data_IF_659518568089
#
_entry.id   IF_659518568089
#
_cell.length_a   1.000
_cell.length_b   1.000
_cell.length_c   1.000
_cell.angle_alpha   90.00
_cell.angle_beta   90.00
_cell.angle_gamma   90.00
#
_symmetry.space_group_name_H-M   'P 1'
#
loop_
_entity.id
_entity.type
_entity.pdbx_description
1 polymer ?
#
# COMPACT_ATOMS: atom_id res chain seq x y z
N UNK A 1 5.95 -13.88 -0.28
CA UNK A 1 6.72 -12.57 -0.11
C UNK A 1 6.34 -12.00 1.35
N UNK A 2 7.41 -11.46 1.84
CA UNK A 2 6.65 -10.92 3.11
C UNK A 2 7.03 -9.05 3.26
N UNK A 3 6.10 -8.42 3.73
CA UNK A 3 6.17 -7.80 4.31
C UNK A 3 7.70 -7.03 3.97
N UNK A 4 8.55 -7.71 4.94
CA UNK A 4 9.77 -7.53 5.20
C UNK A 4 10.82 -7.07 3.78
N UNK A 5 10.34 -8.22 3.09
CA UNK A 5 11.21 -8.17 1.61
C UNK A 5 10.67 -6.71 0.64
N UNK A 6 9.25 -6.65 1.11
CA UNK A 6 8.46 -5.29 0.48
C UNK A 6 9.20 -4.39 1.02
N UNK A 7 9.44 -3.92 1.90
CA UNK A 7 9.97 -2.66 2.42
C UNK A 7 11.45 -2.37 2.12
N UNK A 8 12.14 -4.03 1.68
CA UNK A 8 13.22 -3.51 1.31
C UNK A 8 13.32 -3.08 -0.33
N UNK A 9 11.88 -3.54 -1.16
CA UNK A 9 12.17 -3.37 -2.52
C UNK A 9 12.19 -2.09 -2.93
N UNK A 10 13.73 -1.83 -3.91
CA UNK A 10 13.93 -0.79 -4.74
C UNK A 10 12.92 -0.21 -5.36
N UNK A 11 12.86 -0.87 -6.20
CA UNK A 11 11.34 -0.48 -7.50
C UNK A 11 10.07 0.02 -6.57
N UNK A 12 9.42 -0.19 -5.52
CA UNK A 12 7.92 0.10 -4.70
C UNK A 12 8.84 1.42 -4.04
N UNK A 13 9.66 0.99 -3.45
CA UNK A 13 10.35 2.34 -2.61
C UNK A 13 10.46 3.77 -3.54
N UNK A 14 11.38 3.31 -4.83
CA UNK A 14 11.68 4.50 -5.95
C UNK A 14 10.06 5.03 -6.55
N UNK A 15 8.89 4.22 -6.61
CA UNK A 15 7.43 5.09 -6.76
C UNK A 15 6.80 5.52 -5.63
N UNK A 16 7.57 5.23 -3.97
CA UNK A 16 6.94 6.07 -3.16
C UNK A 16 7.26 6.68 -2.89
N UNK A 17 9.11 7.00 -3.47
CA UNK A 17 9.71 8.34 -2.53
C UNK A 17 8.94 9.44 -4.17
N UNK A 18 8.71 8.67 -4.91
CA UNK A 18 8.53 9.62 -6.31
C UNK A 18 6.58 10.28 -5.76
N UNK A 19 5.78 9.72 -5.23
CA UNK A 19 4.37 9.88 -5.03
C UNK A 19 4.96 11.00 -3.68
N UNK A 20 5.85 10.78 -2.68
CA UNK A 20 5.65 11.42 -1.92
C UNK A 20 6.26 13.15 -2.38
N UNK A 21 7.14 13.24 -3.48
CA UNK A 21 7.88 14.33 -3.94
C UNK A 21 6.46 15.20 -4.69
N UNK A 22 6.27 14.29 -5.58
CA UNK A 22 4.68 14.97 -6.14
C UNK A 22 3.85 15.85 -5.25
N UNK A 23 3.29 15.11 -4.56
CA UNK A 23 2.40 15.73 -3.09
C UNK A 23 2.69 16.33 -2.14
N UNK A 24 4.46 16.53 -1.77
CA UNK A 24 5.20 17.60 -1.43
C UNK A 24 5.24 19.28 -1.99
N UNK A 25 5.31 19.34 -3.80
CA UNK A 25 4.68 20.07 -5.14
C UNK A 25 3.43 20.32 -4.54
N UNK A 26 2.46 19.70 -4.41
CA UNK A 26 1.29 20.01 -4.31
C UNK A 26 0.70 20.56 -3.20
N UNK A 27 2.01 20.38 -1.77
CA UNK A 27 1.24 21.19 -0.23
C UNK A 27 0.81 19.81 0.57
N UNK A 28 0.93 18.85 0.22
CA UNK A 28 0.15 17.85 1.19
C UNK A 28 1.75 17.22 1.78
N UNK A 29 0.73 17.13 2.62
CA UNK A 29 1.86 16.24 3.94
C UNK A 29 2.87 15.06 3.95
N UNK A 30 3.43 14.72 4.74
CA UNK A 30 4.82 13.68 4.51
C UNK A 30 3.91 12.31 3.80
N UNK A 31 4.14 11.66 3.02
CA UNK A 31 3.59 10.19 2.70
C UNK A 31 4.78 9.56 2.60
N UNK A 32 6.23 9.91 3.08
CA UNK A 32 7.15 9.23 2.70
C UNK A 32 7.16 7.31 3.46
N UNK A 33 8.49 6.64 3.25
CA UNK A 33 8.34 5.82 3.86
C UNK A 33 8.16 5.48 5.12
N UNK A 34 8.48 6.49 5.75
CA UNK A 34 8.00 6.58 7.61
C UNK A 34 6.28 6.46 7.66
N UNK A 35 5.73 7.10 6.35
CA UNK A 35 4.31 6.90 6.53
C UNK A 35 3.88 5.82 6.14
N UNK A 36 4.65 5.58 5.05
CA UNK A 36 3.79 4.31 4.72
C UNK A 36 4.15 2.48 5.73
N UNK A 37 5.06 3.08 6.65
CA UNK A 37 5.31 1.81 7.49
C UNK A 37 4.11 2.35 8.70
N UNK A 38 3.77 3.53 9.18
CA UNK A 38 2.91 3.73 9.97
C UNK A 38 1.71 3.23 10.10
N UNK A 39 1.46 3.66 8.16
CA UNK A 39 0.00 2.28 7.94
C UNK A 39 -0.03 1.33 8.12
N UNK A 40 1.32 0.68 7.70
CA UNK A 40 1.45 -0.70 7.37
C UNK A 40 0.91 -1.50 9.28
N UNK A 41 1.81 -1.10 10.15
CA UNK A 41 1.46 -1.29 11.50
C UNK A 41 0.37 -1.10 12.05
N UNK A 42 -0.08 0.02 11.99
CA UNK A 42 -2.02 0.23 12.26
C UNK A 42 -2.56 -1.03 11.35
N UNK A 43 -2.32 -0.98 10.25
CA UNK A 43 -3.17 -1.62 10.27
C UNK A 43 -3.29 -3.67 10.75
N UNK A 44 -1.57 -4.13 11.03
CA UNK A 44 -1.23 -5.02 12.15
C UNK A 44 -1.65 -5.06 13.42
N UNK A 45 -1.71 -4.12 13.65
CA UNK A 45 -2.33 -3.91 15.13
C UNK A 45 -3.76 -4.09 15.60
N UNK A 46 -4.67 -3.43 14.03
CA UNK A 46 -5.92 -3.59 14.15
C UNK A 46 -6.71 -4.82 13.87
N UNK A 47 -5.85 -5.76 12.73
CA UNK A 47 -6.33 -7.14 12.53
C UNK A 47 -6.13 -8.16 13.69
N UNK A 48 -4.97 -7.64 14.09
CA UNK A 48 -4.29 -8.56 15.32
C UNK A 48 -5.34 -8.73 16.25
N UNK A 49 -6.29 -7.51 16.83
CA UNK A 49 -7.03 -7.50 17.76
C UNK A 49 -8.30 -8.03 17.90
N UNK A 50 -8.74 -8.45 16.22
CA UNK A 50 -10.10 -9.10 15.74
C UNK A 50 -9.67 -10.53 15.56
N UNK A 51 -8.39 -10.75 15.71
CA UNK A 51 -8.07 -12.46 15.46
C UNK A 51 -7.80 -13.27 14.20
N UNK A 52 -7.32 -12.08 13.41
CA UNK A 52 -6.93 -12.31 11.85
C UNK A 52 -5.69 -13.12 11.99
N UNK A 53 -5.90 -14.37 11.07
CA UNK A 53 -4.53 -14.81 10.86
C UNK A 53 -3.31 -14.23 10.83
N UNK A 54 -2.12 -14.87 11.20
CA UNK A 54 -0.89 -13.95 10.62
C UNK A 54 -0.81 -13.63 9.38
N UNK A 55 -1.42 -14.48 8.38
CA UNK A 55 -1.14 -14.65 6.65
C UNK A 55 -1.87 -13.14 6.67
N UNK A 56 -3.31 -12.47 7.04
CA UNK A 56 -4.34 -11.88 6.31
C UNK A 56 -3.28 -10.49 7.39
N UNK A 57 -2.75 -10.64 8.49
CA UNK A 57 -1.86 -9.60 9.07
C UNK A 57 -0.93 -9.36 8.47
N UNK A 58 -0.29 -9.92 7.45
CA UNK A 58 0.57 -9.55 6.79
C UNK A 58 0.08 -9.61 5.38
N UNK A 59 -0.36 -9.63 4.47
CA UNK A 59 -1.22 -9.11 3.56
C UNK A 59 -1.20 -7.46 3.92
N UNK A 60 -2.17 -7.63 5.27
CA UNK A 60 -2.97 -6.06 5.77
C UNK A 60 -1.41 -4.98 5.52
N UNK A 61 -0.44 -5.99 5.96
CA UNK A 61 0.67 -5.04 6.14
C UNK A 61 1.43 -4.59 4.84
N UNK A 62 1.24 -5.25 4.04
CA UNK A 62 1.80 -5.16 2.44
C UNK A 62 0.85 -3.87 2.04
N UNK A 63 -0.69 -4.00 1.81
CA UNK A 63 -1.58 -3.18 1.25
C UNK A 63 -1.31 -1.83 2.12
N UNK A 64 -0.96 -2.11 3.25
CA UNK A 64 -1.08 -0.67 3.78
C UNK A 64 0.31 0.43 3.33
N UNK A 65 1.47 -0.55 3.52
CA UNK A 65 2.71 -0.08 3.04
C UNK A 65 2.68 0.59 1.47
N UNK A 66 1.56 -0.02 0.71
CA UNK A 66 1.41 1.03 -0.76
C UNK A 66 0.81 1.12 -1.27
N UNK A 67 -0.64 1.20 -0.03
CA UNK A 67 -1.35 1.81 -0.21
C UNK A 67 -2.05 3.64 -1.44
N UNK A 68 -0.55 4.34 -1.11
CA UNK A 68 -0.85 5.84 -1.78
C UNK A 68 0.87 5.74 -2.90
N UNK A 69 0.78 4.68 -3.33
CA UNK A 69 1.80 4.29 -4.39
C UNK A 69 1.37 4.95 -5.70
N UNK A 70 0.11 5.57 -5.66
CA UNK A 70 -0.52 5.75 -6.91
C UNK A 70 -0.22 6.90 -7.21
N UNK A 71 0.12 7.59 -5.79
CA UNK A 71 0.79 9.47 -6.11
C UNK A 71 1.42 9.62 -6.60
N UNK A 72 2.55 8.81 -6.84
CA UNK A 72 3.28 8.60 -7.92
C UNK A 72 3.01 9.02 -9.52
N UNK A 73 1.89 8.48 -9.58
CA UNK A 73 1.11 8.72 -11.04
C UNK A 73 0.30 10.15 -11.02
N UNK A 74 -0.65 10.19 -9.89
CA UNK A 74 -1.65 11.31 -9.98
C UNK A 74 -2.01 11.38 -8.53
N UNK A 75 -2.32 12.49 -7.81
CA UNK A 75 -3.16 12.65 -6.85
C UNK A 75 -4.60 12.17 -7.14
N UNK A 76 -5.12 12.62 -7.93
CA UNK A 76 -6.72 12.00 -8.43
C UNK A 76 -6.49 10.65 -8.94
N UNK A 77 -7.80 10.19 -8.11
CA UNK A 77 -7.51 8.39 -8.59
C UNK A 77 -6.32 7.56 -8.14
N UNK A 78 -5.44 8.17 -7.34
CA UNK A 78 -4.38 7.31 -6.84
C UNK A 78 -4.48 6.16 -6.01
N UNK A 79 -5.54 5.49 -5.71
CA UNK A 79 -5.67 4.61 -5.32
C UNK A 79 -6.09 3.55 -6.24
N UNK A 80 -7.05 4.00 -7.64
CA UNK A 80 -6.93 2.93 -8.72
C UNK A 80 -5.88 2.27 -9.06
N UNK A 81 -5.19 4.00 -9.81
CA UNK A 81 -3.59 3.80 -10.06
C UNK A 81 -2.70 3.40 -9.60
N UNK A 82 -2.71 2.70 -8.19
CA UNK A 82 -2.07 2.55 -7.32
C UNK A 82 -2.25 1.09 -7.26
N UNK A 83 -3.92 0.58 -7.08
CA UNK A 83 -3.78 -0.77 -7.33
C UNK A 83 -3.00 -1.26 -8.52
N UNK A 84 -3.52 -0.82 -9.98
CA UNK A 84 -2.78 -1.02 -11.45
C UNK A 84 -1.21 -0.97 -10.97
N UNK A 85 -0.59 -0.53 -10.64
CA UNK A 85 0.98 -0.54 -9.91
C UNK A 85 1.22 -1.73 -8.95
N UNK A 86 0.80 -1.38 -8.13
CA UNK A 86 0.68 -2.29 -7.35
C UNK A 86 1.06 -3.78 -7.65
N UNK A 87 -0.43 -4.13 -8.52
CA UNK A 87 -0.31 -5.69 -9.40
C UNK A 87 0.74 -5.57 -10.24
N UNK A 88 1.31 -4.31 -11.25
CA UNK A 88 2.57 -5.10 -11.56
C UNK A 88 3.59 -5.10 -11.59
N UNK A 89 4.26 -4.58 -10.42
CA UNK A 89 4.92 -4.91 -9.11
C UNK A 89 4.89 -6.23 -8.41
N UNK A 90 4.34 -6.13 -8.03
CA UNK A 90 3.72 -8.02 -7.19
C UNK A 90 4.20 -8.78 -8.09
N UNK A 91 3.44 -8.56 -9.23
CA UNK A 91 3.59 -9.69 -10.26
C UNK A 91 4.69 -10.22 -10.48
N UNK A 92 6.01 -9.48 -10.07
CA UNK A 92 7.38 -9.41 -10.46
C UNK A 92 8.22 -10.16 -9.41
N UNK A 93 7.03 -10.85 -8.27
CA UNK A 93 7.74 -10.89 -6.95
C UNK A 93 7.17 -12.75 -6.99
N UNK A 94 7.34 -13.32 -5.83
CA UNK A 94 7.82 -14.51 -5.67
C UNK A 94 6.03 -14.45 -5.21
N UNK A 95 4.73 -13.50 -4.68
CA UNK A 95 3.65 -13.78 -4.19
C UNK A 95 2.95 -14.46 -5.11
N UNK A 96 1.99 -15.16 -4.30
CA UNK A 96 0.21 -16.08 -5.17
C UNK A 96 -0.64 -15.12 -5.99
N UNK A 97 -0.78 -15.56 -6.65
CA UNK A 97 -1.87 -14.85 -7.52
C UNK A 97 -3.18 -14.60 -6.22
N UNK A 98 -3.45 -15.54 -5.52
CA UNK A 98 -4.69 -15.24 -4.70
C UNK A 98 -4.08 -13.68 -3.73
N UNK A 99 -2.93 -14.33 -3.09
CA UNK A 99 -2.24 -12.75 -2.26
C UNK A 99 -2.64 -11.78 -3.21
N UNK A 100 -1.54 -11.74 -4.08
CA UNK A 100 -1.91 -10.54 -5.06
C UNK A 100 -3.35 -10.13 -5.61
N UNK A 101 -4.02 -10.71 -5.41
CA UNK A 101 -5.60 -9.93 -5.50
C UNK A 101 -6.12 -9.45 -4.49
N UNK A 102 -5.85 -10.00 -3.12
CA UNK A 102 -6.18 -9.68 -2.05
C UNK A 102 -5.34 -8.53 -2.32
N UNK A 103 -4.40 -7.78 -1.98
CA UNK A 103 -3.77 -6.76 -1.85
C UNK A 103 -3.59 -5.69 -2.73
N UNK A 104 -3.96 -6.10 -4.31
CA UNK A 104 -4.71 -5.31 -4.69
C UNK A 104 -5.83 -4.25 -5.22
N UNK A 105 -6.93 -5.75 -4.50
CA UNK A 105 -8.12 -5.09 -4.32
C UNK A 105 -8.03 -3.85 -2.77
N UNK A 106 -7.63 -4.43 -2.11
CA UNK A 106 -7.24 -3.51 -0.73
C UNK A 106 -6.35 -2.16 -0.72
N UNK A 107 -5.95 -1.94 -1.65
CA UNK A 107 -5.30 -1.04 -2.34
C UNK A 107 -6.05 0.01 -3.80
N UNK A 108 -7.03 -0.44 -4.14
CA UNK A 108 -8.18 0.08 -5.27
C UNK A 108 -8.97 0.46 -3.93
N UNK A 109 -9.47 -0.17 -2.84
CA UNK A 109 -10.84 0.41 -2.46
C UNK A 109 -10.40 1.36 -0.92
N UNK A 110 -9.25 1.84 -0.39
CA UNK A 110 -8.61 2.37 0.45
C UNK A 110 -9.41 3.52 1.01
N UNK A 111 -9.30 4.75 -0.43
CA UNK A 111 -10.14 5.47 -0.32
C UNK A 111 -11.54 5.36 -0.30
N UNK A 112 -12.08 4.54 -0.28
CA UNK A 112 -13.73 4.78 -0.01
C UNK A 112 -14.22 4.66 1.44
N UNK A 113 -12.97 4.06 2.59
CA UNK A 113 -13.16 4.38 3.78
C UNK A 113 -13.02 5.32 4.32
N UNK A 114 -12.20 6.18 3.48
CA UNK A 114 -12.65 7.82 3.56
C UNK A 114 -13.36 8.20 3.20
N UNK A 115 -14.13 7.96 2.43
CA UNK A 115 -15.53 8.53 1.91
C UNK A 115 -16.74 8.10 2.64
N UNK A 116 -16.37 7.77 4.22
CA UNK A 116 -17.42 7.11 4.55
C UNK A 116 -18.39 5.77 4.16
N UNK A 117 -17.72 4.80 2.87
CA UNK A 117 -18.22 3.94 2.71
C UNK A 117 -18.41 2.44 3.48
N UNK A 118 -16.77 2.22 4.46
CA UNK A 118 -17.18 1.42 5.08
C UNK A 118 -16.98 1.98 6.38
#
# INVERSE_FOLDING_TARGET
MTYKEIRKNKEINAYIKKGNDNLGILGYTDHSQVHCTLVAERAALILSKFGYSEHEIELAKIAGYMHDIGNSINRKHHAEYGALLANELLRQTDMSLDDRVTVVSAIANHDESTGGAV
#
